data_IF_858950734424
#
_entry.id   IF_858950734424
#
_cell.length_a   1.000
_cell.length_b   1.000
_cell.length_c   1.000
_cell.angle_alpha   90.00
_cell.angle_beta   90.00
_cell.angle_gamma   90.00
#
_symmetry.space_group_name_H-M   'P 1'
#
loop_
_entity.id
_entity.type
_entity.pdbx_description
1 polymer ?
#
# COMPACT_ATOMS: atom_id res chain seq x y z
N UNK A 1 -25.51 7.66 -15.15
CA UNK A 1 -25.65 7.12 -14.01
C UNK A 1 -24.47 6.65 -13.55
N UNK A 2 -23.94 7.42 -12.68
CA UNK A 2 -22.14 6.68 -12.26
C UNK A 2 -22.57 5.75 -10.89
N UNK A 3 -22.71 4.04 -11.43
CA UNK A 3 -22.76 3.30 -10.41
C UNK A 3 -20.96 2.87 -10.06
N UNK A 4 -20.51 4.34 -9.75
CA UNK A 4 -19.04 3.99 -9.30
C UNK A 4 -18.52 3.43 -8.02
N UNK A 5 -19.39 3.36 -7.12
CA UNK A 5 -19.22 3.34 -5.74
C UNK A 5 -19.24 2.33 -5.27
N UNK A 6 -19.39 1.23 -5.12
CA UNK A 6 -18.93 -0.04 -4.76
C UNK A 6 -16.61 -0.19 -4.50
N UNK A 7 -17.02 0.95 -3.38
CA UNK A 7 -15.23 1.15 -3.07
C UNK A 7 -14.84 -0.23 -2.55
N UNK A 8 -14.19 -0.39 -3.43
CA UNK A 8 -13.10 -2.02 -2.90
C UNK A 8 -12.20 -1.58 -2.62
N UNK A 9 -12.27 -2.08 -1.14
CA UNK A 9 -11.42 -1.89 -0.23
C UNK A 9 -9.42 -2.07 -0.42
N UNK A 10 -9.82 -3.07 -1.31
CA UNK A 10 -8.55 -3.46 -2.15
C UNK A 10 -7.68 -2.17 -2.54
N UNK A 11 -8.50 -1.50 -3.31
CA UNK A 11 -8.17 -0.72 -4.63
C UNK A 11 -8.00 0.79 -3.49
N UNK A 12 -8.32 1.03 -2.86
CA UNK A 12 -8.10 1.76 -1.69
C UNK A 12 -6.83 1.48 -0.65
N UNK A 13 -6.05 0.44 -0.42
CA UNK A 13 -5.06 0.32 0.21
C UNK A 13 -4.07 -0.23 -0.65
N UNK A 14 -3.95 -0.61 -2.16
CA UNK A 14 -3.65 -0.43 -2.82
C UNK A 14 -2.51 0.97 -3.57
N UNK A 15 -3.71 1.68 -3.55
CA UNK A 15 -3.35 3.29 -3.42
C UNK A 15 -2.45 3.89 -2.65
N UNK A 16 -2.75 3.29 -1.17
CA UNK A 16 -2.37 3.59 0.13
C UNK A 16 -1.14 3.13 -0.18
N UNK A 17 -1.12 1.88 -0.40
CA UNK A 17 0.60 1.32 -0.44
C UNK A 17 1.48 1.95 -1.63
N UNK A 18 0.97 2.35 -2.48
CA UNK A 18 2.09 2.57 -4.02
C UNK A 18 2.28 4.32 -3.12
N UNK A 19 1.07 4.99 -2.62
CA UNK A 19 1.51 6.50 -2.11
C UNK A 19 2.63 6.15 -0.34
N UNK A 20 2.53 5.68 -0.16
CA UNK A 20 3.98 5.52 1.19
C UNK A 20 5.05 4.82 0.42
N UNK A 21 4.99 3.96 -0.29
CA UNK A 21 6.32 3.72 -1.45
C UNK A 21 6.76 5.05 -2.19
N UNK A 22 6.21 5.48 -2.56
CA UNK A 22 6.78 6.64 -3.28
C UNK A 22 7.64 7.99 -2.13
N UNK A 23 6.57 7.70 -0.95
CA UNK A 23 6.87 9.03 0.27
C UNK A 23 8.54 8.37 0.79
N UNK A 24 8.59 6.90 0.52
CA UNK A 24 9.77 5.81 0.95
C UNK A 24 10.86 6.29 0.11
N UNK A 25 10.59 6.42 -1.08
CA UNK A 25 11.23 7.07 -2.18
C UNK A 25 12.12 8.11 -2.36
N UNK A 26 11.35 8.90 -1.52
CA UNK A 26 11.83 10.76 -1.54
C UNK A 26 12.58 10.71 -0.73
N UNK A 27 12.28 10.06 0.62
CA UNK A 27 12.92 10.00 1.95
C UNK A 27 13.94 9.49 2.16
N UNK A 28 13.93 8.36 0.97
CA UNK A 28 15.56 7.25 0.67
C UNK A 28 16.53 8.36 -0.23
N UNK A 29 16.06 8.97 -1.46
CA UNK A 29 16.72 9.80 -2.41
C UNK A 29 17.15 11.14 -1.28
N UNK A 30 16.45 11.50 -0.32
CA UNK A 30 16.92 12.99 0.45
C UNK A 30 17.80 12.96 1.51
N UNK A 31 18.02 11.22 1.74
CA UNK A 31 19.07 10.93 2.48
C UNK A 31 18.18 10.69 3.93
N UNK A 32 16.61 10.78 4.40
CA UNK A 32 16.16 11.01 5.79
C UNK A 32 15.74 9.29 5.73
N UNK A 33 16.72 8.64 6.33
CA UNK A 33 16.72 7.24 6.46
C UNK A 33 15.88 7.15 7.69
N UNK A 34 15.46 7.94 8.50
CA UNK A 34 14.63 7.07 9.60
C UNK A 34 13.16 7.35 8.99
N UNK A 35 12.94 8.36 8.24
CA UNK A 35 11.95 8.67 7.66
C UNK A 35 11.34 7.11 7.06
N UNK A 36 12.50 7.06 5.72
CA UNK A 36 12.69 6.31 5.11
C UNK A 36 12.09 4.50 5.72
N UNK A 37 12.76 4.18 6.86
CA UNK A 37 12.77 2.97 7.81
C UNK A 37 11.07 2.95 8.42
N UNK A 38 10.80 4.45 8.64
CA UNK A 38 8.94 4.14 9.19
C UNK A 38 8.28 3.78 7.82
N UNK A 39 8.36 4.69 7.04
CA UNK A 39 7.49 4.50 5.37
C UNK A 39 7.74 3.20 5.10
N UNK A 40 8.82 2.31 5.61
CA UNK A 40 8.90 0.82 4.76
C UNK A 40 8.07 -0.16 5.25
N UNK A 41 8.09 0.08 6.78
CA UNK A 41 7.76 -0.40 7.80
C UNK A 41 5.75 -0.50 7.53
N UNK A 42 5.06 0.81 7.39
CA UNK A 42 4.01 1.47 6.87
C UNK A 42 3.79 0.93 5.60
N UNK A 43 4.28 0.78 4.61
CA UNK A 43 4.01 0.14 3.22
C UNK A 43 3.91 -1.33 3.76
N UNK A 44 5.06 -2.35 3.98
CA UNK A 44 4.94 -3.95 4.20
C UNK A 44 3.49 -3.57 5.48
N UNK A 45 3.19 -2.93 6.04
CA UNK A 45 1.70 -3.40 6.91
C UNK A 45 0.44 -2.91 5.97
N UNK A 46 0.50 -2.56 5.23
CA UNK A 46 -0.34 -2.12 3.94
C UNK A 46 -0.37 -3.26 3.28
N UNK A 47 0.66 -3.63 2.84
CA UNK A 47 0.87 -4.95 1.96
C UNK A 47 0.57 -6.32 2.30
N UNK A 48 0.43 -6.92 3.65
CA UNK A 48 -0.30 -7.20 4.56
C UNK A 48 -1.64 -7.71 4.58
N UNK A 49 -1.95 -6.46 4.96
CA UNK A 49 -3.38 -5.95 5.08
C UNK A 49 -4.03 -6.39 3.45
N UNK A 50 -3.19 -5.91 2.45
CA UNK A 50 -3.63 -6.39 1.08
C UNK A 50 -3.75 -7.86 1.39
N UNK A 51 -3.05 -8.86 1.21
CA UNK A 51 -3.18 -9.93 1.24
C UNK A 51 -3.87 -10.76 1.92
N UNK A 52 -4.21 -10.57 3.08
CA UNK A 52 -5.40 -10.82 3.91
C UNK A 52 -7.04 -10.21 3.46
N UNK A 53 -7.08 -9.73 2.68
CA UNK A 53 -8.10 -9.35 2.01
C UNK A 53 -8.28 -9.97 0.59
N UNK A 54 -6.80 -10.80 -0.01
CA UNK A 54 -6.87 -11.59 -1.42
C UNK A 54 -7.32 -13.09 -0.29
N UNK A 55 -8.92 -13.41 -1.05
CA UNK A 55 -9.61 -14.80 -1.07
C UNK A 55 -8.35 -15.65 -1.24
N UNK A 56 -8.41 -16.98 -0.30
CA UNK A 56 -7.60 -17.84 -0.81
C UNK A 56 -7.69 -18.53 -1.83
N UNK A 57 -7.19 -17.71 -3.32
CA UNK A 57 -7.47 -18.26 -4.43
C UNK A 57 -6.23 -17.54 -5.62
N UNK A 58 -4.80 -18.02 -4.96
CA UNK A 58 -3.54 -18.32 -5.96
C UNK A 58 -3.42 -19.70 -5.33
N UNK A 59 -4.17 -20.64 -5.68
CA UNK A 59 -4.25 -22.09 -5.56
C UNK A 59 -4.72 -22.44 -6.63
N UNK A 60 -3.99 -22.33 -7.94
CA UNK A 60 -4.43 -23.24 -8.98
C UNK A 60 -3.23 -23.01 -10.11
#
# INVERSE_FOLDING_TARGET
MFSLFKSDPRKKLKKQHAAVLEKAMHAQRNGDIKSYSLLTVEAENLYKQLQDLEPERAGR
#
